data_IF_935197869098
#
_entry.id   IF_935197869098
#
_cell.length_a   1.000
_cell.length_b   1.000
_cell.length_c   1.000
_cell.angle_alpha   90.00
_cell.angle_beta   90.00
_cell.angle_gamma   90.00
#
_symmetry.space_group_name_H-M   'P 1'
#
loop_
_entity.id
_entity.type
_entity.pdbx_description
1 polymer ?
#
# COMPACT_ATOMS: atom_id res chain seq x y z
N UNK A 1 -1.28 6.62 -35.37
CA UNK A 1 -1.56 7.92 -34.97
C UNK A 1 -2.31 7.40 -33.47
N UNK A 2 -1.08 7.45 -32.34
CA UNK A 2 -1.73 7.02 -31.11
C UNK A 2 -1.96 8.74 -30.73
N UNK A 3 -1.48 10.23 -30.87
CA UNK A 3 -1.33 10.97 -29.92
C UNK A 3 -2.92 11.72 -30.18
N UNK A 4 -3.53 11.56 -31.40
CA UNK A 4 -5.01 11.91 -31.25
C UNK A 4 -5.90 10.92 -30.44
N UNK A 5 -5.78 9.66 -30.58
CA UNK A 5 -6.38 8.59 -29.60
C UNK A 5 -6.23 9.29 -28.19
N UNK A 6 -5.15 9.81 -27.65
CA UNK A 6 -4.55 9.72 -25.93
C UNK A 6 -5.60 11.31 -25.93
N UNK A 7 -5.58 12.70 -26.99
CA UNK A 7 -6.37 13.31 -27.44
C UNK A 7 -7.87 13.45 -26.99
N UNK A 8 -8.80 12.79 -27.50
CA UNK A 8 -9.82 12.23 -27.70
C UNK A 8 -10.24 11.71 -26.17
N UNK A 9 -9.53 10.96 -25.74
CA UNK A 9 -9.74 10.27 -24.65
C UNK A 9 -9.51 11.62 -23.27
N UNK A 10 -8.97 12.10 -23.73
CA UNK A 10 -8.76 13.61 -22.63
C UNK A 10 -9.97 14.34 -22.97
N UNK A 11 -10.63 14.43 -24.18
CA UNK A 11 -12.10 15.48 -24.00
C UNK A 11 -12.70 14.29 -23.23
N UNK A 12 -13.32 13.02 -23.99
CA UNK A 12 -14.54 12.45 -23.18
C UNK A 12 -14.22 12.28 -21.86
N UNK A 13 -13.43 12.33 -21.38
CA UNK A 13 -13.04 11.97 -19.77
C UNK A 13 -13.69 13.82 -18.79
N UNK A 14 -13.14 14.78 -19.88
CA UNK A 14 -13.53 16.16 -19.26
C UNK A 14 -15.12 16.33 -19.49
N UNK A 15 -15.94 15.81 -20.16
CA UNK A 15 -17.43 16.42 -20.73
C UNK A 15 -18.30 16.18 -19.46
N UNK A 16 -17.80 15.49 -18.66
CA UNK A 16 -19.09 15.31 -17.62
C UNK A 16 -19.44 16.04 -16.40
N UNK A 17 -18.14 17.45 -16.43
CA UNK A 17 -18.85 17.95 -15.12
C UNK A 17 -18.09 19.55 -15.51
N UNK A 18 -18.18 20.12 -16.66
CA UNK A 18 -18.01 21.45 -17.03
C UNK A 18 -16.25 22.31 -16.86
N UNK A 19 -15.93 21.00 -16.71
CA UNK A 19 -14.16 20.68 -16.27
C UNK A 19 -13.48 21.31 -17.45
N UNK A 20 -12.64 21.86 -18.12
CA UNK A 20 -11.72 22.20 -19.47
C UNK A 20 -11.14 21.16 -19.15
N UNK A 21 -10.37 20.88 -20.07
CA UNK A 21 -9.47 19.79 -20.43
C UNK A 21 -8.22 20.12 -19.97
N UNK A 22 -7.98 21.15 -19.06
CA UNK A 22 -6.74 21.97 -18.70
C UNK A 22 -6.98 21.31 -17.16
N UNK A 23 -7.75 21.58 -16.73
CA UNK A 23 -8.67 21.53 -14.95
C UNK A 23 -8.66 19.25 -15.09
N UNK A 24 -8.82 19.23 -15.68
CA UNK A 24 -8.69 17.41 -15.86
C UNK A 24 -7.91 16.96 -16.43
N UNK A 25 -6.49 18.09 -16.80
CA UNK A 25 -5.33 17.25 -16.60
C UNK A 25 -4.82 17.51 -15.09
N UNK A 26 -4.56 18.91 -14.45
CA UNK A 26 -4.13 19.16 -13.11
C UNK A 26 -4.76 18.23 -12.04
N UNK A 27 -6.23 17.67 -12.30
CA UNK A 27 -6.55 17.10 -11.35
C UNK A 27 -5.78 15.56 -11.61
N UNK A 28 -5.85 14.82 -12.73
CA UNK A 28 -5.05 13.74 -12.91
C UNK A 28 -3.51 14.02 -12.40
N UNK A 29 -2.44 14.80 -12.20
CA UNK A 29 -1.91 14.78 -11.67
C UNK A 29 -1.74 14.86 -10.74
N UNK A 30 -2.52 15.32 -9.99
CA UNK A 30 -3.32 15.91 -8.13
C UNK A 30 -3.00 14.31 -7.81
N UNK A 31 -4.20 13.62 -8.33
CA UNK A 31 -4.39 12.30 -7.65
C UNK A 31 -3.06 11.34 -8.33
N UNK A 32 -2.37 11.22 -9.01
CA UNK A 32 -1.24 10.60 -9.51
C UNK A 32 -0.22 11.13 -8.48
N UNK A 33 0.18 12.58 -8.02
CA UNK A 33 1.29 12.73 -7.05
C UNK A 33 0.76 12.06 -5.84
N UNK A 34 -0.70 11.93 -5.19
CA UNK A 34 -0.78 11.76 -4.01
C UNK A 34 -0.92 9.91 -4.56
N UNK A 35 -1.25 9.39 -5.10
CA UNK A 35 -0.67 7.93 -5.40
C UNK A 35 0.72 7.24 -5.04
N UNK A 36 1.47 8.27 -5.80
CA UNK A 36 2.75 8.13 -5.61
C UNK A 36 3.69 8.52 -4.30
N UNK A 37 2.94 8.93 -3.14
CA UNK A 37 3.29 9.52 -2.06
C UNK A 37 2.98 8.39 -1.44
N UNK A 38 1.24 7.74 -1.75
CA UNK A 38 0.94 6.77 -0.96
C UNK A 38 2.20 5.74 -0.80
N UNK A 39 2.47 5.55 -2.63
CA UNK A 39 3.09 3.99 -2.81
C UNK A 39 4.61 4.78 -1.86
N UNK A 40 5.60 5.45 -2.10
CA UNK A 40 6.35 5.97 -1.47
C UNK A 40 6.56 5.65 0.04
N UNK A 41 5.30 6.16 0.86
CA UNK A 41 5.36 5.69 2.44
C UNK A 41 5.05 4.00 2.55
N UNK A 42 4.53 3.94 2.03
CA UNK A 42 4.14 1.84 2.04
C UNK A 42 5.19 1.32 2.12
N UNK A 43 5.93 1.67 0.87
CA UNK A 43 7.36 1.22 0.84
C UNK A 43 8.82 1.55 1.48
N UNK A 44 8.38 2.82 2.19
CA UNK A 44 9.31 3.10 3.44
C UNK A 44 8.91 2.55 4.53
N UNK A 45 8.07 1.85 4.99
CA UNK A 45 7.82 1.15 6.17
C UNK A 45 7.87 -0.32 5.75
N UNK A 46 7.71 -1.02 4.66
CA UNK A 46 8.30 -2.32 4.20
C UNK A 46 9.75 -2.35 4.71
N UNK A 47 10.86 -1.58 3.67
CA UNK A 47 12.07 -1.12 4.08
C UNK A 47 12.64 -0.96 5.55
N UNK A 48 11.52 -0.32 5.98
CA UNK A 48 12.17 -0.05 7.43
C UNK A 48 11.93 -1.33 8.34
N UNK A 49 10.83 -1.94 7.91
CA UNK A 49 10.72 -3.66 8.62
C UNK A 49 11.57 -4.16 8.41
N UNK A 50 11.88 -4.49 6.88
CA UNK A 50 12.88 -5.45 6.34
C UNK A 50 14.35 -5.27 7.48
N UNK A 51 14.88 -3.86 7.20
CA UNK A 51 16.23 -3.81 7.75
C UNK A 51 16.32 -4.14 9.49
N UNK A 52 14.65 -3.67 10.13
CA UNK A 52 14.64 -4.34 11.59
C UNK A 52 14.85 -6.12 11.21
N UNK A 53 14.10 -6.95 10.56
CA UNK A 53 14.45 -8.30 10.58
C UNK A 53 15.62 -8.65 9.74
N UNK A 54 16.28 -8.17 9.12
CA UNK A 54 17.63 -8.32 8.79
C UNK A 54 18.92 -7.95 9.55
N UNK A 55 18.54 -7.04 10.56
CA UNK A 55 19.48 -6.92 11.35
C UNK A 55 18.81 -7.36 12.82
N UNK A 56 18.02 -8.36 13.55
CA UNK A 56 17.78 -9.00 14.24
C UNK A 56 17.64 -10.46 14.41
N UNK A 57 17.56 -10.74 12.92
CA UNK A 57 16.98 -12.35 12.48
C UNK A 57 15.56 -12.71 13.16
N UNK A 58 14.75 -11.83 13.87
CA UNK A 58 14.13 -12.59 14.85
C UNK A 58 12.53 -12.69 13.99
N UNK A 59 11.74 -13.30 13.90
CA UNK A 59 10.70 -13.70 13.47
C UNK A 59 9.70 -14.12 14.26
N UNK A 60 8.49 -13.75 14.02
CA UNK A 60 7.14 -15.14 14.50
C UNK A 60 7.10 -16.23 13.89
N UNK A 61 6.98 -17.64 14.44
CA UNK A 61 6.63 -18.31 13.73
C UNK A 61 5.36 -18.11 12.77
N UNK A 62 5.40 -19.04 11.89
CA UNK A 62 3.71 -19.27 11.17
C UNK A 62 2.61 -19.50 12.04
N UNK A 63 3.32 -20.58 13.09
CA UNK A 63 2.28 -21.54 14.07
C UNK A 63 1.61 -20.80 15.16
N UNK A 64 2.61 -19.89 15.79
CA UNK A 64 2.10 -18.96 17.08
C UNK A 64 1.32 -17.99 16.56
N UNK A 65 1.80 -17.00 15.29
CA UNK A 65 1.04 -15.90 15.17
C UNK A 65 -0.35 -16.56 14.45
N UNK A 66 -1.00 -17.47 13.67
CA UNK A 66 -1.64 -18.36 13.47
C UNK A 66 -2.72 -18.59 14.44
N UNK A 67 -2.33 -19.01 15.87
CA UNK A 67 -3.13 -19.53 17.19
C UNK A 67 -3.47 -18.04 17.56
N UNK A 68 -2.43 -17.21 17.68
CA UNK A 68 -3.06 -15.65 18.52
C UNK A 68 -3.93 -15.05 17.43
N UNK A 69 -3.89 -15.17 15.92
CA UNK A 69 -5.39 -14.87 15.35
C UNK A 69 -6.76 -15.79 15.30
N UNK A 70 -6.73 -16.89 15.53
CA UNK A 70 -7.71 -17.65 16.16
C UNK A 70 -8.12 -17.74 17.30
N UNK A 71 -7.61 -17.27 17.82
CA UNK A 71 -7.94 -16.90 19.27
C UNK A 71 -8.50 -15.27 19.31
N UNK A 72 -7.61 -14.42 18.65
CA UNK A 72 -8.30 -13.08 19.10
C UNK A 72 -9.83 -12.96 18.04
N UNK A 73 -10.10 -13.56 16.85
CA UNK A 73 -11.20 -13.83 16.20
C UNK A 73 -12.57 -14.83 17.00
N UNK A 74 -12.06 -15.37 18.10
CA UNK A 74 -12.46 -16.11 19.27
C UNK A 74 -12.99 -14.93 20.33
N UNK A 75 -12.37 -13.51 20.02
CA UNK A 75 -13.01 -12.84 21.61
C UNK A 75 -12.12 -13.19 22.48
N UNK A 76 -11.15 -13.96 22.52
CA UNK A 76 -9.92 -14.70 23.72
C UNK A 76 -8.93 -13.71 24.19
N UNK A 77 -8.40 -13.31 25.02
CA UNK A 77 -7.99 -12.50 25.71
C UNK A 77 -6.08 -13.36 25.53
N UNK A 78 -6.21 -13.44 24.24
CA UNK A 78 -4.59 -14.18 24.25
C UNK A 78 -3.58 -13.00 24.36
N UNK A 79 -1.77 -13.40 24.39
CA UNK A 79 -0.94 -12.38 24.39
C UNK A 79 -0.08 -12.45 23.13
N UNK A 80 0.08 -11.55 22.49
CA UNK A 80 0.63 -11.11 20.88
C UNK A 80 1.62 -11.83 21.32
N UNK A 81 2.29 -13.40 20.09
CA UNK A 81 3.27 -13.57 20.02
C UNK A 81 4.80 -12.79 19.79
N UNK A 82 5.88 -12.78 20.04
CA UNK A 82 6.48 -12.32 20.08
C UNK A 82 7.73 -12.62 18.99
N UNK A 83 8.56 -11.87 18.42
CA UNK A 83 9.62 -12.51 17.17
C UNK A 83 10.95 -12.91 18.29
N UNK A 84 11.42 -14.03 17.77
CA UNK A 84 12.79 -14.71 18.33
C UNK A 84 13.23 -15.49 17.00
N UNK A 85 14.30 -15.42 17.04
CA UNK A 85 15.75 -16.44 16.56
C UNK A 85 14.62 -17.46 16.08
N UNK A 86 14.80 -17.92 15.14
CA UNK A 86 14.70 -19.27 14.64
C UNK A 86 15.82 -20.59 15.05
N UNK A 87 15.48 -21.24 16.26
CA UNK A 87 16.75 -21.92 16.06
C UNK A 87 16.87 -22.75 15.32
N UNK A 88 18.30 -22.80 15.02
CA UNK A 88 19.13 -23.46 13.94
C UNK A 88 18.92 -25.07 14.02
#
# INVERSE_FOLDING_TARGET
MPLQQRQLRRHSASGGAGTTAHAFILEAIAEKAEQAERRADFDAVAEARYAQHAATGKTIPWQDMRAYLEARIDGKAVKRPVGRKLAD
#
